data_IF_100487070949
#
_entry.id   IF_100487070949
#
_cell.length_a   1.000
_cell.length_b   1.000
_cell.length_c   1.000
_cell.angle_alpha   90.00
_cell.angle_beta   90.00
_cell.angle_gamma   90.00
#
_symmetry.space_group_name_H-M   'P 1'
#
loop_
_entity.id
_entity.type
_entity.pdbx_description
1 polymer ?
#
# COMPACT_ATOMS: atom_id res chain seq x y z
N UNK A 1 1.18 -14.83 29.47
CA UNK A 1 1.68 -14.03 28.78
C UNK A 1 1.46 -13.93 27.41
N UNK A 2 0.61 -13.11 26.39
CA UNK A 2 0.41 -12.73 25.52
C UNK A 2 1.28 -12.65 24.90
N UNK A 3 1.63 -13.08 23.16
CA UNK A 3 2.64 -12.68 22.90
C UNK A 3 2.20 -11.38 22.60
N UNK A 4 2.24 -10.03 22.56
CA UNK A 4 2.27 -9.06 21.81
C UNK A 4 2.63 -9.13 20.14
N UNK A 5 1.53 -9.62 19.39
CA UNK A 5 1.80 -9.28 18.06
C UNK A 5 2.21 -8.06 17.97
N UNK A 6 3.26 -7.68 17.27
CA UNK A 6 4.49 -6.43 17.11
C UNK A 6 3.90 -5.84 15.23
N UNK A 7 2.74 -5.41 15.40
CA UNK A 7 3.09 -4.50 14.27
C UNK A 7 3.57 -3.93 13.51
N UNK A 8 3.97 -4.66 12.42
CA UNK A 8 5.04 -3.99 11.93
C UNK A 8 5.23 -2.55 11.38
N UNK A 9 6.60 -2.34 11.90
CA UNK A 9 7.21 -0.76 11.37
C UNK A 9 6.27 -0.32 9.42
N UNK A 10 5.53 1.16 9.58
CA UNK A 10 5.02 1.26 8.14
C UNK A 10 6.53 1.38 7.66
N UNK A 11 6.11 0.98 6.33
CA UNK A 11 7.96 1.21 5.18
C UNK A 11 7.42 2.46 4.22
N UNK A 12 8.78 3.05 4.46
CA UNK A 12 8.86 4.68 3.17
C UNK A 12 9.23 4.12 1.97
N UNK A 13 9.41 2.52 1.45
CA UNK A 13 9.85 2.31 0.02
C UNK A 13 8.70 1.32 -0.40
N UNK A 14 8.34 1.40 -1.51
CA UNK A 14 7.80 0.12 -2.39
C UNK A 14 8.17 0.24 -3.77
N UNK A 15 8.98 -0.55 -4.05
CA UNK A 15 9.71 -0.96 -5.41
C UNK A 15 9.02 -0.42 -6.55
N UNK A 16 9.34 0.26 -7.76
CA UNK A 16 8.42 1.12 -8.97
C UNK A 16 7.39 1.56 -8.78
N UNK A 17 7.02 2.30 -7.04
CA UNK A 17 6.01 2.84 -6.53
C UNK A 17 6.40 4.32 -6.14
N UNK A 18 5.88 5.67 -6.39
CA UNK A 18 6.37 6.83 -5.69
C UNK A 18 5.14 7.01 -5.10
N UNK A 19 5.41 6.95 -3.59
CA UNK A 19 4.15 6.71 -2.42
C UNK A 19 4.15 8.71 -2.80
N UNK A 20 5.06 9.42 -2.70
CA UNK A 20 4.23 11.14 -2.97
C UNK A 20 2.99 11.01 -4.03
N UNK A 21 3.31 10.32 -4.92
CA UNK A 21 2.43 10.30 -5.98
C UNK A 21 1.19 9.68 -6.08
N UNK A 22 1.22 8.57 -5.24
CA UNK A 22 -0.23 7.86 -4.86
C UNK A 22 -1.12 8.45 -4.95
N UNK A 23 -2.31 8.32 -6.00
CA UNK A 23 -3.55 8.75 -5.72
C UNK A 23 -4.46 7.90 -4.68
N UNK A 24 -5.61 9.11 -4.51
CA UNK A 24 -6.46 8.10 -3.76
C UNK A 24 -7.15 6.70 -3.97
N UNK A 25 -7.38 6.85 -5.04
CA UNK A 25 -8.00 5.67 -5.12
C UNK A 25 -7.03 4.70 -4.60
N UNK A 26 -5.89 4.57 -5.10
CA UNK A 26 -4.94 3.57 -4.91
C UNK A 26 -4.30 3.91 -3.59
N UNK A 27 -4.78 4.65 -2.77
CA UNK A 27 -4.59 4.91 -1.27
C UNK A 27 -6.15 4.27 -0.32
N UNK A 28 -6.99 4.11 -1.27
CA UNK A 28 -8.20 3.39 -0.78
C UNK A 28 -8.32 1.97 -0.97
N UNK A 29 -7.27 1.63 -1.66
CA UNK A 29 -7.25 0.06 -2.24
C UNK A 29 -8.32 -0.31 -3.18
N UNK A 30 -9.29 0.91 -4.00
CA UNK A 30 -9.92 0.90 -5.22
C UNK A 30 -8.67 0.52 -6.28
N UNK A 31 -8.04 0.56 -6.76
CA UNK A 31 -6.86 0.58 -7.74
C UNK A 31 -5.41 -0.12 -6.91
N UNK A 32 -4.62 -0.74 -7.59
CA UNK A 32 -4.00 -1.70 -7.27
C UNK A 32 -2.75 -0.22 -7.74
N UNK A 33 -2.03 -0.49 -6.13
CA UNK A 33 -0.57 0.67 -5.90
C UNK A 33 0.47 0.61 -7.01
N UNK A 34 0.73 -0.87 -7.89
CA UNK A 34 1.19 -1.48 -8.43
C UNK A 34 1.19 -0.93 -9.94
N UNK A 35 0.00 -1.36 -10.71
CA UNK A 35 -0.45 -0.84 -12.03
C UNK A 35 -1.39 -0.14 -12.46
N UNK A 36 -1.95 0.38 -11.18
CA UNK A 36 -3.31 1.43 -11.17
C UNK A 36 -4.21 0.65 -11.98
N UNK A 37 -4.51 -0.26 -11.76
CA UNK A 37 -5.58 -1.17 -12.64
C UNK A 37 -6.67 -1.34 -11.20
N UNK A 38 -8.16 -1.44 -11.43
CA UNK A 38 -9.41 -1.40 -10.81
C UNK A 38 -9.02 -3.09 -9.69
N UNK A 39 -9.09 -3.07 -8.47
CA UNK A 39 -8.76 -4.27 -7.66
C UNK A 39 -10.16 -5.10 -7.82
N UNK A 40 -10.25 -6.26 -8.35
CA UNK A 40 -11.47 -7.42 -8.41
C UNK A 40 -10.96 -8.29 -7.64
N UNK A 41 -9.98 -8.44 -7.32
CA UNK A 41 -8.95 -9.80 -6.53
C UNK A 41 -7.56 -9.05 -6.38
N UNK A 42 -7.45 -8.71 -4.73
CA UNK A 42 -6.42 -7.81 -3.83
C UNK A 42 -5.86 -9.04 -3.24
N UNK A 43 -4.22 -8.32 -2.84
CA UNK A 43 -3.25 -8.66 -1.78
C UNK A 43 -2.76 -7.75 -1.23
N UNK A 44 -2.86 -7.84 0.08
CA UNK A 44 -1.94 -6.40 0.45
C UNK A 44 -0.79 -6.55 0.45
N UNK A 45 0.15 -5.15 0.30
CA UNK A 45 1.86 -5.31 0.04
C UNK A 45 2.07 -4.88 1.54
N UNK A 46 1.46 -4.23 2.76
CA UNK A 46 1.33 -3.73 3.87
C UNK A 46 1.41 -2.14 4.48
N UNK A 47 2.13 -1.82 5.34
CA UNK A 47 1.70 -0.55 5.57
C UNK A 47 2.73 0.15 5.43
N UNK A 48 2.41 1.73 4.54
CA UNK A 48 3.17 2.50 4.21
C UNK A 48 3.10 4.07 4.54
N UNK A 49 4.06 4.69 4.45
CA UNK A 49 4.45 6.25 4.89
C UNK A 49 5.32 7.20 3.80
N UNK A 50 4.74 8.18 3.59
CA UNK A 50 5.40 9.06 2.82
C UNK A 50 5.43 10.38 3.41
N UNK A 51 6.87 11.35 3.49
CA UNK A 51 6.93 12.48 3.99
C UNK A 51 5.61 13.87 3.25
N UNK A 52 5.26 13.44 1.98
CA UNK A 52 4.20 13.92 1.48
C UNK A 52 3.43 13.23 1.05
N UNK A 53 1.95 13.69 0.25
CA UNK A 53 1.16 13.15 -0.39
C UNK A 53 0.09 13.08 0.47
N UNK A 54 -0.75 11.20 -0.54
CA UNK A 54 -1.54 11.32 0.49
C UNK A 54 -1.09 9.96 1.56
N UNK A 55 -0.36 9.69 2.09
CA UNK A 55 0.43 8.50 2.63
C UNK A 55 1.31 9.16 4.07
N UNK A 56 0.94 10.52 4.41
CA UNK A 56 1.36 11.19 5.53
C UNK A 56 1.06 10.36 7.01
N UNK A 57 0.15 9.30 6.95
CA UNK A 57 -0.16 8.41 7.98
C UNK A 57 0.13 7.36 7.50
N UNK A 58 0.11 5.83 8.39
CA UNK A 58 0.32 4.40 7.95
C UNK A 58 -0.81 4.07 7.25
N UNK A 59 -0.49 3.83 5.92
CA UNK A 59 -1.62 3.32 5.09
C UNK A 59 -1.55 2.18 4.35
N UNK A 60 -2.58 0.97 4.80
CA UNK A 60 -2.46 -0.01 3.97
C UNK A 60 -2.53 -0.02 2.16
N UNK A 61 -1.51 -0.72 1.64
CA UNK A 61 -1.44 -0.42 0.05
C UNK A 61 -1.86 -1.84 -0.23
N UNK A 62 -2.49 -1.60 -1.47
CA UNK A 62 -2.77 -3.05 -2.43
C UNK A 62 -2.17 -3.37 -3.62
N UNK A 63 -2.24 -4.78 -3.76
CA UNK A 63 -1.98 -5.00 -5.39
C UNK A 63 -2.78 -5.93 -5.87
N UNK A 64 -2.79 -5.91 -6.99
CA UNK A 64 -3.74 -7.40 -7.75
C UNK A 64 -3.13 -8.42 -7.11
N UNK A 65 -3.86 -9.61 -6.61
CA UNK A 65 -3.71 -10.67 -6.23
C UNK A 65 -2.77 -11.77 -7.09
N UNK A 66 -3.15 -11.81 -8.87
CA UNK A 66 -2.29 -12.47 -9.86
C UNK A 66 -1.34 -11.19 -9.69
N UNK A 67 -0.04 -11.69 -10.19
CA UNK A 67 0.85 -10.32 -10.09
C UNK A 67 0.65 -9.67 -11.63
N UNK A 68 0.95 -8.27 -11.12
CA UNK A 68 0.43 -7.62 -12.09
C UNK A 68 1.50 -7.78 -13.35
N UNK A 69 1.51 -7.33 -14.60
CA UNK A 69 1.90 -7.68 -15.88
C UNK A 69 2.52 -6.59 -16.25
#
# INVERSE_FOLDING_TARGET
MTPTAQIPAPRTALPGVDLERVTFEQAKGWRCALCAACLTADRPLGMFTAARGLLTEPTELWACAPPCR
#
